data_IF_924500080629
#
_entry.id   IF_924500080629
#
_cell.length_a   1.000
_cell.length_b   1.000
_cell.length_c   1.000
_cell.angle_alpha   90.00
_cell.angle_beta   90.00
_cell.angle_gamma   90.00
#
_symmetry.space_group_name_H-M   'P 1'
#
loop_
_entity.id
_entity.type
_entity.pdbx_description
1 polymer ?
#
# COMPACT_ATOMS: atom_id res chain seq x y z
N UNK A 1 4.99 7.69 27.17
CA UNK A 1 6.35 8.41 26.44
C UNK A 1 5.80 9.81 26.24
N UNK A 2 6.03 10.98 26.55
CA UNK A 2 5.86 12.12 26.41
C UNK A 2 6.76 12.30 25.31
N UNK A 3 7.18 12.56 23.81
CA UNK A 3 7.18 13.23 22.82
C UNK A 3 7.26 14.57 22.79
N UNK A 4 9.23 14.54 23.01
CA UNK A 4 9.54 16.02 22.93
C UNK A 4 9.19 16.65 21.67
N UNK A 5 8.59 17.83 22.03
CA UNK A 5 8.18 18.74 21.16
C UNK A 5 8.25 19.55 20.07
N UNK A 6 9.86 19.94 20.84
CA UNK A 6 10.78 20.78 20.37
C UNK A 6 11.62 20.61 19.24
N UNK A 7 11.09 19.57 18.22
CA UNK A 7 12.00 19.32 16.93
C UNK A 7 10.74 19.40 15.91
N UNK A 8 9.71 19.29 16.47
CA UNK A 8 8.30 19.71 15.45
C UNK A 8 8.26 21.06 15.24
N UNK A 9 7.69 21.51 13.82
CA UNK A 9 7.26 22.52 13.70
C UNK A 9 6.09 23.02 14.25
N UNK A 10 5.84 24.40 14.79
CA UNK A 10 4.59 24.21 15.67
C UNK A 10 3.43 24.05 14.86
N UNK A 11 3.24 23.58 13.91
CA UNK A 11 1.88 23.36 13.15
C UNK A 11 1.91 22.14 12.03
N UNK A 12 3.11 21.17 13.01
CA UNK A 12 2.90 19.45 13.15
C UNK A 12 1.70 18.98 13.40
N UNK A 13 0.89 18.52 12.38
CA UNK A 13 -0.08 17.55 12.90
C UNK A 13 0.34 15.93 12.64
N UNK A 14 0.25 15.61 13.56
CA UNK A 14 0.12 13.77 14.21
C UNK A 14 -0.54 13.01 13.08
N UNK A 15 -1.64 13.85 12.73
CA UNK A 15 -2.48 12.59 12.21
C UNK A 15 -1.93 12.07 10.53
N UNK A 16 -2.86 10.86 10.02
CA UNK A 16 -2.77 11.04 8.74
C UNK A 16 -3.27 11.98 8.12
N UNK A 17 -1.95 12.11 6.88
CA UNK A 17 -2.18 13.31 5.63
C UNK A 17 -3.85 13.10 5.12
N UNK A 18 -4.40 11.62 4.56
CA UNK A 18 -5.45 11.69 4.15
C UNK A 18 -6.67 12.06 4.78
N UNK A 19 -6.16 11.93 6.23
CA UNK A 19 -7.58 12.41 7.23
C UNK A 19 -7.96 13.89 6.91
N UNK A 20 -7.39 14.47 6.03
CA UNK A 20 -8.16 16.20 5.53
C UNK A 20 -9.31 15.71 4.62
N UNK A 21 -8.86 14.93 3.80
CA UNK A 21 -10.05 14.75 2.68
C UNK A 21 -10.80 13.59 3.33
N UNK A 22 -10.69 12.65 3.89
CA UNK A 22 -11.48 11.21 4.36
C UNK A 22 -10.80 10.86 5.54
N UNK A 23 -11.59 11.63 6.86
CA UNK A 23 -11.24 10.85 8.21
C UNK A 23 -12.22 9.27 8.18
N UNK A 24 -11.44 8.74 8.57
CA UNK A 24 -12.27 7.65 8.75
C UNK A 24 -13.22 7.32 9.91
N UNK A 25 -14.53 6.95 9.41
CA UNK A 25 -15.58 6.69 10.49
C UNK A 25 -15.29 6.33 12.03
N UNK A 26 -15.85 6.33 12.85
CA UNK A 26 -15.35 5.99 14.66
C UNK A 26 -16.75 5.35 14.67
N UNK A 27 -17.54 5.05 13.55
CA UNK A 27 -19.04 3.96 13.92
C UNK A 27 -19.01 3.00 13.66
N UNK A 28 -18.13 1.66 14.01
CA UNK A 28 -17.92 0.43 14.37
C UNK A 28 -18.21 0.10 16.13
N UNK A 29 -18.51 -1.02 15.69
CA UNK A 29 -18.71 -1.57 16.83
C UNK A 29 -17.57 -2.26 17.71
N UNK A 30 -17.77 -2.13 18.85
CA UNK A 30 -16.49 -2.82 19.83
C UNK A 30 -17.21 -4.21 20.32
N UNK A 31 -18.25 -4.34 19.98
CA UNK A 31 -18.96 -5.74 20.50
C UNK A 31 -18.32 -6.65 19.34
N UNK A 32 -17.85 -7.81 19.97
CA UNK A 32 -17.17 -9.05 19.04
C UNK A 32 -18.28 -10.20 18.81
N UNK A 33 -18.55 -10.79 17.52
CA UNK A 33 -19.30 -11.92 17.86
C UNK A 33 -19.17 -12.96 18.69
N UNK A 34 -19.97 -13.83 18.78
CA UNK A 34 -19.75 -15.06 19.54
C UNK A 34 -19.04 -16.37 18.85
N UNK A 35 -19.96 -16.14 17.35
CA UNK A 35 -19.05 -16.68 16.25
C UNK A 35 -18.72 -15.70 15.02
N UNK A 36 -17.66 -16.21 14.59
CA UNK A 36 -17.12 -15.97 12.61
C UNK A 36 -16.58 -16.91 12.28
N UNK A 37 -17.14 -16.93 10.96
CA UNK A 37 -16.45 -18.37 10.04
C UNK A 37 -14.98 -17.64 9.78
N UNK A 38 -14.75 -16.58 9.63
CA UNK A 38 -14.06 -15.88 9.52
C UNK A 38 -13.40 -15.09 10.41
N UNK A 39 -12.17 -14.81 11.30
CA UNK A 39 -11.74 -13.52 11.84
C UNK A 39 -10.27 -13.24 10.92
N UNK A 40 -10.44 -11.61 11.17
CA UNK A 40 -9.14 -11.01 10.24
C UNK A 40 -8.58 -10.20 11.27
N UNK A 41 -7.24 -10.56 11.65
CA UNK A 41 -6.80 -9.23 12.77
C UNK A 41 -6.06 -8.63 11.95
N UNK A 42 -6.23 -7.18 11.71
CA UNK A 42 -5.37 -5.87 11.28
C UNK A 42 -6.50 -5.20 9.81
N UNK A 43 -6.80 -4.31 9.96
CA UNK A 43 -7.39 -3.25 9.25
C UNK A 43 -6.39 -2.70 8.20
N UNK A 44 -5.72 -3.16 8.01
CA UNK A 44 -4.82 -2.66 6.58
C UNK A 44 -4.85 -3.18 5.48
N UNK A 45 -4.41 -2.53 4.36
CA UNK A 45 -4.71 -3.19 3.36
C UNK A 45 -4.63 -4.77 2.78
N UNK A 46 -3.66 -5.33 3.35
CA UNK A 46 -4.44 -6.80 3.35
C UNK A 46 -5.33 -7.16 3.53
N UNK A 47 -5.37 -6.80 5.31
CA UNK A 47 -6.36 -7.28 6.14
C UNK A 47 -7.89 -6.78 5.18
N UNK A 48 -8.36 -5.83 5.01
CA UNK A 48 -9.35 -5.57 4.43
C UNK A 48 -9.92 -6.14 2.83
N UNK A 49 -8.33 -6.10 1.94
CA UNK A 49 -8.66 -6.84 0.84
C UNK A 49 -8.66 -8.48 0.79
N UNK A 50 -8.47 -8.93 1.71
CA UNK A 50 -9.02 -10.39 2.29
C UNK A 50 -10.16 -10.39 2.49
N UNK A 51 -10.61 -9.45 3.65
CA UNK A 51 -12.20 -9.36 3.84
C UNK A 51 -13.01 -9.34 3.01
N UNK A 52 -12.57 -8.12 2.35
CA UNK A 52 -13.81 -7.86 0.97
C UNK A 52 -14.17 -8.83 0.36
N UNK A 53 -13.30 -9.88 -0.41
CA UNK A 53 -13.27 -10.75 -1.41
C UNK A 53 -13.44 -12.15 -0.56
N UNK A 54 -13.77 -12.11 0.75
CA UNK A 54 -14.13 -13.10 1.42
C UNK A 54 -15.75 -12.80 1.74
N UNK A 55 -16.06 -11.72 1.79
CA UNK A 55 -17.13 -11.25 2.09
C UNK A 55 -18.18 -11.38 0.85
N UNK A 56 -17.34 -10.87 -0.22
CA UNK A 56 -17.96 -11.48 -1.44
C UNK A 56 -18.63 -12.85 -2.02
N UNK A 57 -18.21 -13.49 -1.84
CA UNK A 57 -18.11 -14.80 -1.89
C UNK A 57 -19.18 -15.93 -0.54
N UNK A 58 -20.03 -14.25 0.18
CA UNK A 58 -21.04 -14.71 1.41
C UNK A 58 -20.10 -15.54 2.00
N UNK A 59 -19.01 -15.42 2.77
CA UNK A 59 -18.51 -15.42 4.01
C UNK A 59 -18.73 -14.64 5.26
N UNK A 60 -19.08 -15.22 6.19
CA UNK A 60 -19.05 -14.28 7.55
C UNK A 60 -17.64 -13.56 8.20
N UNK A 61 -17.40 -12.70 7.64
CA UNK A 61 -15.96 -12.00 7.91
C UNK A 61 -15.95 -11.31 9.66
N UNK A 62 -15.39 -11.13 10.12
CA UNK A 62 -15.32 -10.37 11.46
C UNK A 62 -13.52 -9.51 10.97
N UNK A 63 -13.39 -8.59 11.01
CA UNK A 63 -12.14 -7.83 10.87
C UNK A 63 -11.64 -7.18 12.11
N UNK A 64 -10.72 -7.19 13.00
CA UNK A 64 -10.47 -6.01 14.27
C UNK A 64 -8.99 -5.81 13.60
N UNK A 65 -8.99 -4.57 14.93
CA UNK A 65 -7.55 -4.04 14.90
C UNK A 65 -7.51 -3.35 16.21
N UNK A 66 -6.40 -3.42 16.69
CA UNK A 66 -5.70 -2.95 18.05
C UNK A 66 -5.97 -1.37 17.76
N UNK A 67 -6.10 -0.54 16.76
CA UNK A 67 -6.28 0.74 16.32
C UNK A 67 -7.20 1.37 15.98
N UNK A 68 -7.58 2.51 15.62
CA UNK A 68 -8.60 3.10 15.17
C UNK A 68 -8.66 2.56 13.57
N UNK A 69 -9.46 1.75 12.71
CA UNK A 69 -9.42 2.47 11.69
C UNK A 69 -8.62 3.38 10.48
N UNK A 70 -7.41 3.09 9.98
CA UNK A 70 -6.92 4.36 9.25
C UNK A 70 -6.10 4.90 9.90
N UNK A 71 -5.57 4.53 11.88
CA UNK A 71 -4.33 5.11 12.00
C UNK A 71 -3.28 4.70 11.81
N UNK A 72 -3.15 3.13 11.39
CA UNK A 72 -1.49 2.84 11.24
C UNK A 72 -1.26 2.66 9.67
N UNK A 73 0.32 1.66 9.41
CA UNK A 73 0.80 2.64 8.60
C UNK A 73 0.25 2.82 7.02
N UNK A 74 -0.95 1.86 6.88
CA UNK A 74 -1.78 1.70 5.27
C UNK A 74 -2.51 3.18 4.84
N UNK A 75 -2.11 4.10 5.84
CA UNK A 75 -3.19 5.71 5.92
C UNK A 75 -1.89 6.54 6.31
N UNK A 76 -0.47 6.03 6.25
CA UNK A 76 0.52 7.24 6.43
C UNK A 76 1.34 6.99 5.44
N UNK A 77 1.05 6.81 4.30
CA UNK A 77 2.37 6.43 2.75
C UNK A 77 2.12 7.72 2.46
N UNK A 78 2.36 7.78 1.01
CA UNK A 78 2.54 8.51 0.32
C UNK A 78 1.07 8.64 -1.00
N UNK A 79 0.48 7.37 -0.88
CA UNK A 79 -0.44 7.38 -1.57
C UNK A 79 -0.35 6.87 -3.43
N UNK A 80 1.37 6.87 -3.30
CA UNK A 80 1.75 6.42 -4.49
C UNK A 80 1.26 4.57 -4.91
N UNK A 81 0.80 4.73 -6.01
CA UNK A 81 0.36 3.49 -7.06
C UNK A 81 1.09 3.34 -8.06
N UNK A 82 2.44 1.92 -7.46
CA UNK A 82 3.09 1.81 -9.07
C UNK A 82 3.38 0.42 -10.01
N UNK A 83 3.23 0.35 -11.44
CA UNK A 83 3.33 -1.05 -11.65
C UNK A 83 4.71 -1.56 -11.22
N UNK A 84 5.81 -1.04 -11.08
CA UNK A 84 7.46 -0.97 -10.84
C UNK A 84 7.51 -1.62 -9.56
N UNK A 85 8.06 -2.83 -9.93
CA UNK A 85 9.08 -3.04 -8.42
C UNK A 85 10.07 -2.32 -8.22
N UNK A 86 10.10 -1.85 -6.77
CA UNK A 86 10.83 -0.91 -6.25
C UNK A 86 12.14 -2.16 -5.72
N UNK A 87 12.98 -2.30 -6.85
CA UNK A 87 13.89 -3.21 -6.36
C UNK A 87 15.45 -2.53 -5.69
N UNK A 88 15.04 -2.58 -4.32
CA UNK A 88 16.04 -1.38 -3.88
C UNK A 88 17.45 -2.31 -3.87
N UNK A 89 18.49 -1.16 -3.43
CA UNK A 89 19.62 -1.43 -3.69
C UNK A 89 20.61 -2.93 -3.25
N UNK A 90 19.62 -3.66 -2.33
CA UNK A 90 19.94 -4.94 -1.76
C UNK A 90 19.46 -5.91 -2.71
N UNK A 91 18.66 -5.63 -3.71
CA UNK A 91 18.47 -6.57 -4.67
C UNK A 91 19.03 -7.13 -6.34
N UNK A 92 19.92 -5.34 -6.34
CA UNK A 92 20.43 -5.53 -7.58
C UNK A 92 22.20 -5.97 -6.39
N UNK A 93 22.74 -6.94 -6.48
CA UNK A 93 23.97 -7.19 -6.04
C UNK A 93 24.76 -6.34 -6.49
N UNK A 94 26.14 -6.29 -5.86
CA UNK A 94 26.98 -5.34 -5.55
C UNK A 94 27.95 -6.44 -7.29
N UNK A 95 29.00 -4.96 -7.68
CA UNK A 95 29.61 -5.74 -9.20
C UNK A 95 29.66 -7.59 -8.32
N UNK A 96 29.23 -8.25 -9.36
CA UNK A 96 29.48 -9.74 -9.46
C UNK A 96 28.76 -10.78 -8.47
N UNK A 97 27.46 -10.18 -8.04
CA UNK A 97 26.60 -10.80 -6.95
C UNK A 97 25.30 -10.80 -7.94
N UNK A 98 24.76 -11.51 -8.68
CA UNK A 98 23.12 -11.79 -9.37
C UNK A 98 23.01 -12.58 -7.93
N UNK A 99 21.97 -12.71 -7.28
CA UNK A 99 21.52 -13.46 -5.88
C UNK A 99 20.23 -13.76 -6.51
N UNK A 100 19.55 -13.63 -7.75
CA UNK A 100 18.35 -13.72 -8.42
C UNK A 100 18.21 -14.38 -10.01
N UNK A 101 17.77 -15.26 -10.55
CA UNK A 101 17.65 -15.71 -11.73
C UNK A 101 16.87 -14.50 -12.48
N UNK A 102 16.95 -14.17 -13.69
CA UNK A 102 16.57 -13.39 -14.59
C UNK A 102 14.78 -13.83 -14.69
N UNK A 103 14.26 -15.45 -14.01
CA UNK A 103 12.84 -15.88 -14.53
C UNK A 103 12.52 -15.37 -12.98
N UNK A 104 13.03 -15.26 -12.05
CA UNK A 104 12.51 -14.41 -11.02
C UNK A 104 12.10 -12.89 -10.95
N UNK A 105 13.43 -12.33 -11.72
CA UNK A 105 12.62 -11.28 -11.68
C UNK A 105 11.54 -10.47 -12.96
N UNK A 106 11.48 -11.57 -13.57
CA UNK A 106 10.56 -11.03 -14.65
C UNK A 106 8.86 -11.73 -14.25
N UNK A 107 8.97 -12.60 -13.41
CA UNK A 107 7.92 -12.69 -12.65
C UNK A 107 7.52 -11.93 -11.71
N UNK A 108 7.86 -11.41 -10.31
CA UNK A 108 8.22 -10.28 -9.99
C UNK A 108 7.41 -9.01 -10.46
N UNK A 109 8.00 -8.42 -12.00
CA UNK A 109 7.57 -7.74 -12.98
C UNK A 109 6.45 -7.67 -13.24
N UNK A 110 5.99 -9.42 -13.94
CA UNK A 110 4.63 -9.43 -14.13
C UNK A 110 3.39 -9.48 -13.08
N UNK A 111 4.00 -9.52 -11.85
CA UNK A 111 2.82 -9.76 -10.64
C UNK A 111 2.72 -8.21 -10.40
N UNK A 112 4.26 -7.56 -10.70
CA UNK A 112 3.49 -5.76 -10.13
C UNK A 112 2.49 -5.13 -11.02
N UNK A 113 2.99 -5.40 -12.32
CA UNK A 113 2.08 -4.57 -13.18
C UNK A 113 0.73 -5.41 -13.22
N UNK A 114 0.47 -7.07 -12.48
CA UNK A 114 -1.21 -7.49 -12.56
C UNK A 114 -1.65 -7.03 -10.84
N UNK A 115 -0.67 -6.66 -10.43
CA UNK A 115 -1.22 -5.85 -8.95
C UNK A 115 -1.69 -4.23 -9.34
N UNK A 116 -1.00 -3.71 -10.29
CA UNK A 116 -1.52 -2.73 -10.87
C UNK A 116 -2.82 -2.45 -11.16
N UNK A 117 -3.01 -3.65 -12.05
CA UNK A 117 -4.34 -3.69 -12.89
C UNK A 117 -5.62 -3.44 -12.07
N UNK A 118 -5.27 -4.72 -11.17
CA UNK A 118 -6.13 -5.20 -9.96
C UNK A 118 -6.70 -3.99 -8.93
N UNK A 119 -5.55 -3.18 -8.70
CA UNK A 119 -5.82 -2.19 -7.73
C UNK A 119 -6.78 -0.99 -8.35
N UNK A 120 -6.59 -0.97 -9.66
CA UNK A 120 -7.36 0.30 -10.67
C UNK A 120 -8.60 -0.60 -10.96
N UNK A 121 -8.65 -1.81 -11.23
CA UNK A 121 -9.90 -2.11 -11.45
C UNK A 121 -11.09 -1.79 -10.11
N UNK A 122 -10.37 -2.54 -8.88
CA UNK A 122 -10.78 -2.88 -7.73
C UNK A 122 -11.40 -1.53 -7.42
N UNK A 123 -10.62 -0.28 -7.25
CA UNK A 123 -11.23 1.31 -7.09
C UNK A 123 -12.17 1.79 -8.27
N UNK A 124 -12.37 1.16 -9.36
CA UNK A 124 -13.65 1.44 -9.89
C UNK A 124 -14.78 0.66 -9.99
N UNK A 125 -14.66 -1.02 -9.91
CA UNK A 125 -15.67 -1.99 -8.68
C UNK A 125 -16.32 -1.49 -8.24
N UNK A 126 -15.53 -0.98 -6.86
CA UNK A 126 -16.17 -1.20 -5.75
C UNK A 126 -16.66 0.54 -5.71
N UNK A 127 -16.61 1.57 -6.03
CA UNK A 127 -16.78 2.99 -6.70
C UNK A 127 -15.59 3.68 -5.42
N UNK A 128 -15.03 3.62 -5.02
CA UNK A 128 -13.85 4.34 -4.08
C UNK A 128 -13.40 5.45 -4.46
N UNK A 129 -14.13 6.15 -3.76
CA UNK A 129 -13.88 7.76 -4.26
C UNK A 129 -12.25 8.20 -3.52
N UNK A 130 -11.47 8.41 -3.92
CA UNK A 130 -10.05 8.30 -3.48
C UNK A 130 -9.26 9.24 -4.28
N UNK A 131 -9.75 9.53 -5.62
CA UNK A 131 -9.20 10.73 -6.34
C UNK A 131 -8.10 10.08 -7.08
N UNK A 132 -8.13 8.92 -7.50
CA UNK A 132 -7.19 8.12 -7.94
C UNK A 132 -7.10 8.19 -9.48
N UNK A 133 -5.76 8.64 -9.74
CA UNK A 133 -5.09 9.31 -11.40
C UNK A 133 -4.44 8.78 -11.64
N UNK A 134 -4.10 7.97 -13.40
CA UNK A 134 -3.20 7.73 -13.96
C UNK A 134 -2.50 8.41 -15.14
N UNK A 135 -1.66 8.98 -14.19
CA UNK A 135 -0.48 9.83 -14.98
C UNK A 135 0.84 9.71 -15.51
N UNK A 136 1.08 8.26 -15.45
CA UNK A 136 2.54 7.72 -15.47
C UNK A 136 3.02 8.28 -14.32
N UNK A 137 4.38 7.61 -14.56
CA UNK A 137 5.77 8.48 -13.94
C UNK A 137 6.74 8.95 -14.76
N UNK A 138 7.54 10.23 -14.30
CA UNK A 138 8.66 10.45 -14.68
C UNK A 138 10.05 9.77 -14.10
N UNK A 139 10.77 9.72 -14.55
CA UNK A 139 11.92 9.00 -13.85
C UNK A 139 13.05 10.11 -14.26
N UNK A 140 13.73 10.69 -13.83
CA UNK A 140 15.03 11.52 -14.49
C UNK A 140 16.23 10.61 -14.32
N UNK A 141 17.30 11.02 -15.40
CA UNK A 141 18.45 10.17 -15.24
C UNK A 141 19.45 11.65 -14.40
N UNK A 142 20.27 10.89 -13.07
CA UNK A 142 21.08 11.99 -12.85
C UNK A 142 22.60 12.13 -13.36
N UNK A 143 23.14 11.23 -14.10
CA UNK A 143 24.30 11.07 -15.21
C UNK A 143 23.89 10.30 -16.46
N UNK A 144 24.96 11.14 -17.59
CA UNK A 144 24.62 9.92 -18.84
C UNK A 144 24.80 8.47 -18.83
N UNK A 145 25.73 7.87 -18.00
CA UNK A 145 25.91 6.21 -17.88
C UNK A 145 24.33 5.66 -17.20
N UNK A 146 23.33 6.77 -15.99
CA UNK A 146 22.01 6.05 -15.73
C UNK A 146 21.45 6.16 -16.84
N UNK A 147 21.40 7.26 -17.68
CA UNK A 147 20.42 7.65 -18.91
C UNK A 147 20.59 6.89 -20.14
N UNK A 148 21.76 6.03 -19.96
CA UNK A 148 22.00 5.20 -21.24
C UNK A 148 21.05 4.00 -21.33
N UNK A 149 21.93 3.49 -19.44
CA UNK A 149 21.42 2.16 -19.05
C UNK A 149 19.61 1.87 -18.92
N UNK A 150 18.89 3.49 -18.52
CA UNK A 150 17.51 3.73 -18.69
C UNK A 150 16.66 3.59 -20.65
N UNK A 151 17.65 3.69 -21.76
CA UNK A 151 17.50 3.68 -22.63
C UNK A 151 17.42 2.21 -23.14
N UNK A 152 17.87 1.20 -22.52
CA UNK A 152 17.95 -0.05 -22.86
C UNK A 152 17.32 -1.11 -22.44
N UNK A 153 16.53 -0.40 -21.47
CA UNK A 153 14.88 -1.15 -20.75
C UNK A 153 14.00 -0.86 -21.21
#
# INVERSE_FOLDING_TARGET
MQRDRTIFHPDYKPEPYWWEAARPSTDYSTNLPRETEIFVIGSGYSGLSAALELAKEGRSVTVVDALAFGEAASSRNGGGVSAGVNIGKGISGGPGQSYRSDSLLNGLLSESAAAFEFISTLIQREGIECHFEKRGRFVGAVTPDHFNGMKEK
#
